data_IF_216678624644
#
_entry.id   IF_216678624644
#
_cell.length_a   1.000
_cell.length_b   1.000
_cell.length_c   1.000
_cell.angle_alpha   90.00
_cell.angle_beta   90.00
_cell.angle_gamma   90.00
#
_symmetry.space_group_name_H-M   'P 1'
#
loop_
_entity.id
_entity.type
_entity.pdbx_description
1 polymer ?
#
# COMPACT_ATOMS: atom_id res chain seq x y z
N UNK A 1 -8.22 -2.58 -15.59
CA UNK A 1 -8.73 -1.44 -16.22
C UNK A 1 -9.30 -1.19 -17.80
N UNK A 2 -8.21 -1.67 -18.56
CA UNK A 2 -8.86 -2.35 -19.80
C UNK A 2 -10.23 -2.88 -20.18
N UNK A 3 -10.05 -4.14 -19.64
CA UNK A 3 -11.59 -4.89 -19.44
C UNK A 3 -12.45 -4.03 -18.92
N UNK A 4 -12.52 -3.59 -17.95
CA UNK A 4 -13.51 -3.02 -17.09
C UNK A 4 -13.93 -1.98 -17.99
N UNK A 5 -13.10 -0.90 -18.81
CA UNK A 5 -13.50 0.50 -19.07
C UNK A 5 -13.74 0.28 -20.57
N UNK A 6 -13.02 -0.74 -21.02
CA UNK A 6 -13.43 -0.98 -22.59
C UNK A 6 -14.74 -1.87 -22.61
N UNK A 7 -15.03 -3.21 -22.07
CA UNK A 7 -16.15 -3.10 -22.24
C UNK A 7 -17.41 -3.01 -21.17
N UNK A 8 -17.41 -2.67 -19.98
CA UNK A 8 -18.05 -1.11 -19.65
C UNK A 8 -18.50 -0.42 -19.49
N UNK A 9 -17.82 0.47 -20.43
CA UNK A 9 -18.03 2.18 -20.44
C UNK A 9 -17.33 2.66 -21.79
N UNK A 10 -17.47 1.30 -23.06
CA UNK A 10 -16.96 2.05 -24.05
C UNK A 10 -15.93 2.65 -24.30
N UNK A 11 -14.95 2.92 -23.62
CA UNK A 11 -13.76 3.60 -23.73
C UNK A 11 -12.65 3.13 -25.11
N UNK A 12 -12.57 3.68 -26.04
CA UNK A 12 -11.48 3.12 -26.96
C UNK A 12 -10.12 3.49 -26.21
N UNK A 13 -9.29 2.46 -26.52
CA UNK A 13 -7.73 2.54 -26.25
C UNK A 13 -7.16 3.72 -25.96
N UNK A 14 -7.31 4.81 -26.30
CA UNK A 14 -6.62 6.10 -26.22
C UNK A 14 -7.02 6.52 -25.06
N UNK A 15 -8.44 6.35 -24.32
CA UNK A 15 -9.09 6.98 -23.46
C UNK A 15 -9.06 6.44 -22.46
N UNK A 16 -8.40 4.72 -22.33
CA UNK A 16 -7.90 3.89 -21.02
C UNK A 16 -6.69 4.34 -20.78
N UNK A 17 -5.98 4.56 -21.59
CA UNK A 17 -4.47 5.35 -20.36
C UNK A 17 -4.96 6.43 -19.89
N UNK A 18 -6.05 7.50 -19.74
CA UNK A 18 -6.34 8.36 -18.85
C UNK A 18 -7.03 7.85 -17.49
N UNK A 19 -7.66 6.67 -17.75
CA UNK A 19 -7.79 6.09 -16.08
C UNK A 19 -6.78 6.15 -15.29
N UNK A 20 -5.40 5.90 -15.83
CA UNK A 20 -4.27 5.87 -14.85
C UNK A 20 -4.05 6.81 -14.20
N UNK A 21 -4.72 7.97 -14.14
CA UNK A 21 -4.21 9.59 -13.37
C UNK A 21 -4.68 9.37 -12.26
N UNK A 22 -6.07 8.47 -12.15
CA UNK A 22 -6.48 8.39 -10.55
C UNK A 22 -5.44 8.10 -9.68
N UNK A 23 -4.66 6.38 -10.38
CA UNK A 23 -3.79 5.90 -9.27
C UNK A 23 -2.37 7.23 -9.31
N UNK A 24 -2.06 7.34 -10.31
CA UNK A 24 -1.15 8.71 -10.38
C UNK A 24 -0.91 9.60 -9.35
N UNK A 25 -2.17 10.17 -9.41
CA UNK A 25 -2.04 11.42 -8.89
C UNK A 25 -1.79 10.73 -7.49
N UNK A 26 -2.98 10.27 -6.54
CA UNK A 26 -3.29 9.17 -5.47
C UNK A 26 -1.68 9.03 -4.89
N UNK A 27 -0.85 8.38 -5.73
CA UNK A 27 0.76 8.18 -5.52
C UNK A 27 1.33 9.59 -5.09
N UNK A 28 1.45 10.13 -5.76
CA UNK A 28 1.95 11.69 -5.74
C UNK A 28 1.27 12.32 -4.34
N UNK A 29 0.18 12.09 -4.18
CA UNK A 29 -0.32 12.86 -2.80
C UNK A 29 0.08 11.84 -1.74
N UNK A 30 0.17 10.71 -1.96
CA UNK A 30 0.75 9.69 -0.78
C UNK A 30 2.19 9.58 -0.47
N UNK A 31 2.92 9.89 -1.70
CA UNK A 31 4.24 10.47 -1.32
C UNK A 31 4.95 11.83 -0.87
N UNK A 32 3.91 12.56 -0.78
CA UNK A 32 3.87 13.62 -0.43
C UNK A 32 3.88 14.18 1.30
N UNK A 33 2.78 13.65 1.39
CA UNK A 33 2.04 13.29 2.60
C UNK A 33 3.01 12.62 3.22
N UNK A 34 3.81 11.27 3.14
CA UNK A 34 4.74 9.86 4.09
C UNK A 34 5.41 10.72 3.94
N UNK A 35 6.20 11.63 2.93
CA UNK A 35 7.47 12.18 3.11
C UNK A 35 7.36 13.25 4.28
N UNK A 36 6.13 14.26 4.29
CA UNK A 36 6.21 15.07 4.74
C UNK A 36 5.96 15.16 6.26
N UNK A 37 4.88 14.45 6.73
CA UNK A 37 4.94 13.69 7.85
C UNK A 37 5.27 12.59 8.79
N UNK A 38 5.94 11.88 7.65
CA UNK A 38 7.51 10.87 8.73
C UNK A 38 8.10 11.71 9.42
N UNK A 39 9.09 12.83 8.87
CA UNK A 39 9.43 13.69 9.92
C UNK A 39 9.27 14.16 10.87
N UNK A 40 8.06 14.84 10.65
CA UNK A 40 7.19 15.50 11.97
C UNK A 40 6.58 14.60 13.28
N UNK A 41 5.78 13.55 12.65
CA UNK A 41 5.61 12.25 13.51
C UNK A 41 6.83 11.65 14.54
N UNK A 42 7.88 11.47 13.79
CA UNK A 42 9.26 10.74 14.07
C UNK A 42 9.63 11.57 15.19
N UNK A 43 9.93 12.90 15.15
CA UNK A 43 10.07 14.23 15.60
C UNK A 43 9.30 14.32 16.58
N UNK A 44 8.27 14.47 16.50
CA UNK A 44 6.93 14.46 18.09
C UNK A 44 7.06 12.87 18.64
N UNK A 45 7.13 11.71 18.45
CA UNK A 45 7.32 10.51 19.08
C UNK A 45 8.61 10.23 19.69
N UNK A 46 9.55 10.76 19.21
CA UNK A 46 10.76 11.10 19.99
C UNK A 46 11.12 11.82 20.76
N UNK A 47 10.02 12.50 21.50
CA UNK A 47 10.25 13.39 22.08
C UNK A 47 10.61 14.88 21.62
N UNK A 48 10.58 15.26 20.63
CA UNK A 48 11.58 16.44 20.39
C UNK A 48 12.88 16.31 19.56
N UNK A 49 13.73 16.86 19.00
CA UNK A 49 14.90 16.93 18.43
C UNK A 49 16.45 15.84 19.47
N UNK A 50 15.62 15.70 20.85
CA UNK A 50 16.92 15.27 21.34
C UNK A 50 16.61 13.79 22.12
N UNK A 51 15.42 13.22 21.84
CA UNK A 51 15.33 11.64 22.11
C UNK A 51 15.54 10.70 21.39
N UNK A 52 15.40 9.23 21.90
CA UNK A 52 15.99 8.17 20.82
C UNK A 52 15.34 8.12 19.93
N UNK A 53 15.81 7.99 18.68
CA UNK A 53 15.07 7.83 17.69
C UNK A 53 15.22 6.22 17.45
N UNK A 54 13.91 6.10 17.14
CA UNK A 54 13.38 4.32 16.50
C UNK A 54 12.85 4.29 15.62
N UNK A 55 13.32 3.59 14.56
CA UNK A 55 12.81 3.29 13.17
C UNK A 55 11.31 2.90 13.42
N UNK A 56 10.94 2.55 14.18
CA UNK A 56 9.70 1.62 14.61
C UNK A 56 8.26 3.14 14.30
N UNK A 57 9.42 4.31 14.79
CA UNK A 57 7.80 5.95 14.90
C UNK A 57 7.96 5.82 13.17
N UNK A 58 8.43 5.21 12.01
CA UNK A 58 7.58 5.13 10.72
C UNK A 58 6.77 4.42 10.07
N UNK A 59 6.53 3.39 11.00
CA UNK A 59 5.68 2.60 11.03
C UNK A 59 4.32 2.87 11.27
N UNK A 60 4.02 4.21 12.32
CA UNK A 60 2.95 4.70 12.94
C UNK A 60 2.22 5.59 11.69
N UNK A 61 3.02 5.76 10.66
CA UNK A 61 2.14 7.00 9.78
C UNK A 61 1.48 5.84 8.64
N UNK A 62 2.13 4.55 8.67
CA UNK A 62 1.78 3.20 7.42
C UNK A 62 0.58 3.50 7.66
N UNK A 63 -0.28 3.30 9.13
CA UNK A 63 -1.39 2.98 9.36
C UNK A 63 -2.25 3.55 9.14
N UNK A 64 -2.58 4.91 9.27
CA UNK A 64 -3.58 5.61 8.48
C UNK A 64 -3.27 5.78 6.95
N UNK A 65 -2.49 5.97 6.42
CA UNK A 65 -2.00 5.90 5.12
C UNK A 65 -2.91 4.96 4.34
N UNK A 66 -2.34 3.47 4.94
CA UNK A 66 -2.35 2.37 4.78
C UNK A 66 -4.18 1.99 4.01
N UNK A 67 -5.15 3.00 5.42
CA UNK A 67 -6.50 2.40 4.97
C UNK A 67 -6.81 3.28 3.84
N UNK A 68 -6.06 4.07 3.21
CA UNK A 68 -6.35 4.33 1.42
C UNK A 68 -6.39 3.00 1.14
N UNK A 69 -5.82 2.04 0.99
CA UNK A 69 -6.04 0.51 0.00
C UNK A 69 -7.34 -0.31 0.26
N UNK A 70 -7.61 -0.12 1.22
CA UNK A 70 -8.91 -0.99 1.66
C UNK A 70 -10.06 0.04 1.07
N UNK A 71 -9.87 1.46 1.51
CA UNK A 71 -11.24 2.44 1.30
C UNK A 71 -10.83 2.23 -0.46
N UNK A 72 -9.84 2.38 -1.41
CA UNK A 72 -9.53 2.67 -2.48
C UNK A 72 -10.50 1.22 -3.58
N UNK A 73 -9.87 -0.23 -2.75
CA UNK A 73 -10.54 -1.12 -3.15
C UNK A 73 -11.92 -1.22 -2.94
N UNK A 74 -12.59 -0.76 -2.00
CA UNK A 74 -14.32 -0.79 -1.88
C UNK A 74 -14.83 -0.32 -3.09
N UNK A 75 -14.17 1.21 -2.87
CA UNK A 75 -15.16 2.70 -3.44
C UNK A 75 -14.67 2.07 -5.38
N UNK A 76 -13.51 1.70 -5.80
CA UNK A 76 -12.95 0.89 -7.05
C UNK A 76 -14.62 -0.25 -7.41
N UNK A 77 -14.15 -0.77 -6.63
CA UNK A 77 -14.94 -2.59 -6.93
C UNK A 77 -16.48 -1.88 -6.96
N UNK A 78 -16.96 -1.64 -6.10
CA UNK A 78 -19.06 -1.20 -6.12
C UNK A 78 -18.59 -0.06 -7.08
N UNK A 79 -17.56 0.68 -7.59
CA UNK A 79 -18.35 1.94 -8.39
C UNK A 79 -18.59 1.05 -9.51
N UNK A 80 -17.10 0.27 -10.15
CA UNK A 80 -16.97 -0.36 -11.07
C UNK A 80 -18.28 -1.79 -11.33
N UNK A 81 -18.86 -2.46 -10.40
CA UNK A 81 -19.87 -3.25 -10.06
C UNK A 81 -20.89 -2.81 -10.82
N UNK A 82 -21.46 -1.54 -10.17
CA UNK A 82 -23.06 -1.02 -10.54
C UNK A 82 -22.65 0.22 -12.18
N UNK A 83 -21.25 -0.02 -12.64
CA UNK A 83 -21.09 0.72 -13.55
C UNK A 83 -21.72 2.24 -13.69
N UNK A 84 -21.31 2.71 -12.67
CA UNK A 84 -21.43 4.08 -11.91
C UNK A 84 -20.79 5.08 -12.97
N UNK A 85 -21.08 6.53 -12.24
CA UNK A 85 -20.35 7.43 -13.92
C UNK A 85 -18.59 6.92 -13.94
N UNK A 86 -17.94 7.04 -14.84
CA UNK A 86 -16.65 6.50 -15.50
C UNK A 86 -15.21 7.11 -14.08
N UNK A 87 -15.59 8.34 -13.55
CA UNK A 87 -14.97 9.75 -13.08
C UNK A 87 -14.93 8.75 -11.28
N UNK A 88 -16.03 7.74 -11.05
CA UNK A 88 -16.21 7.25 -9.69
C UNK A 88 -15.19 5.63 -9.39
N UNK A 89 -14.71 5.13 -10.55
CA UNK A 89 -13.84 4.28 -10.00
C UNK A 89 -12.51 4.97 -10.50
N UNK A 90 -11.94 6.09 -10.86
CA UNK A 90 -10.82 6.36 -11.07
C UNK A 90 -10.70 7.43 -9.77
N UNK A 91 -11.28 7.70 -8.78
CA UNK A 91 -11.03 8.39 -7.72
C UNK A 91 -11.03 6.92 -6.41
N UNK A 92 -11.16 6.06 -7.01
CA UNK A 92 -11.42 4.62 -6.10
C UNK A 92 -9.88 4.25 -6.51
N UNK A 93 -9.29 4.53 -7.50
CA UNK A 93 -7.91 4.09 -7.79
C UNK A 93 -6.95 5.03 -7.35
N UNK A 94 -7.50 6.41 -6.70
CA UNK A 94 -6.68 7.57 -6.50
C UNK A 94 -6.39 6.91 -4.66
N UNK A 95 -7.36 6.76 -4.24
CA UNK A 95 -7.34 6.19 -2.65
C UNK A 95 -6.20 5.18 -2.63
N UNK A 96 -6.35 3.93 -3.70
CA UNK A 96 -5.81 2.54 -3.90
C UNK A 96 -4.23 3.27 -3.98
N UNK A 97 -3.91 4.38 -4.48
CA UNK A 97 -2.32 5.19 -4.72
C UNK A 97 -1.86 5.58 -3.83
N UNK A 98 -2.64 6.20 -3.15
CA UNK A 98 -2.33 6.95 -1.79
C UNK A 98 -1.71 5.44 -0.63
N UNK A 99 -2.07 4.82 -0.47
CA UNK A 99 -2.17 3.62 0.49
C UNK A 99 -0.95 2.79 0.12
N UNK A 100 -1.27 2.45 -1.50
CA UNK A 100 0.13 2.04 -1.59
C UNK A 100 1.42 2.47 -1.83
N UNK A 101 1.42 3.52 -2.37
CA UNK A 101 2.92 4.21 -2.61
C UNK A 101 3.10 4.52 -1.24
N UNK A 102 2.55 4.67 0.30
CA UNK A 102 2.48 5.36 1.60
C UNK A 102 3.41 3.77 2.38
N UNK A 103 2.56 2.85 1.99
CA UNK A 103 3.24 1.77 2.70
C UNK A 103 4.52 1.35 1.95
N UNK A 104 4.63 1.14 0.65
CA UNK A 104 5.76 0.62 0.03
C UNK A 104 6.70 2.11 0.45
N UNK A 105 7.06 3.07 0.57
CA UNK A 105 8.18 4.09 1.09
C UNK A 105 8.37 4.05 2.75
N UNK A 106 7.26 3.72 3.43
CA UNK A 106 7.36 3.52 4.97
C UNK A 106 8.45 2.09 5.06
N UNK A 107 7.49 1.22 4.12
CA UNK A 107 8.19 -0.01 4.72
C UNK A 107 9.90 -0.31 4.22
N UNK A 108 10.24 0.38 3.17
CA UNK A 108 11.62 0.83 2.45
C UNK A 108 12.29 1.40 3.36
N UNK A 109 11.89 2.82 3.73
CA UNK A 109 12.19 3.23 4.93
C UNK A 109 12.55 2.83 6.55
N UNK A 110 11.86 2.35 6.65
CA UNK A 110 11.93 0.97 8.22
C UNK A 110 12.86 -0.22 7.60
N UNK A 111 13.12 -0.96 6.56
CA UNK A 111 13.72 -1.87 6.59
C UNK A 111 15.45 -1.03 6.63
N UNK A 112 15.71 0.23 5.88
CA UNK A 112 16.73 0.46 6.13
C UNK A 112 17.48 1.16 7.09
N UNK A 113 16.58 1.56 8.48
CA UNK A 113 16.46 2.14 9.10
C UNK A 113 17.16 1.02 10.52
N UNK A 114 16.17 -0.13 10.37
CA UNK A 114 16.38 -1.63 11.14
C UNK A 114 17.06 -2.17 10.93
N UNK A 115 17.72 -2.31 10.04
CA UNK A 115 18.59 -3.11 9.40
C UNK A 115 20.17 -2.38 8.96
N UNK A 116 20.57 -1.66 10.05
CA UNK A 116 22.01 -1.08 9.19
C UNK A 116 23.14 -1.46 8.60
N UNK A 117 23.12 -3.03 9.19
CA UNK A 117 23.86 -4.20 8.54
C UNK A 117 23.36 -4.97 8.49
N UNK A 118 22.95 -5.86 7.77
CA UNK A 118 22.93 -5.57 5.96
C UNK A 118 21.32 -4.67 4.86
N UNK A 119 21.40 -3.96 5.28
CA UNK A 119 19.83 -3.12 4.97
C UNK A 119 19.74 -3.40 3.40
N UNK A 120 20.56 -3.28 2.60
CA UNK A 120 21.04 -3.64 1.09
C UNK A 120 19.89 -5.31 1.22
N UNK A 121 20.87 -5.86 1.75
CA UNK A 121 19.97 -7.35 1.82
C UNK A 121 18.46 -7.55 1.91
N UNK A 122 17.85 -6.86 2.84
CA UNK A 122 16.65 -6.97 3.50
C UNK A 122 15.81 -6.03 2.69
N UNK A 123 16.15 -4.75 2.01
CA UNK A 123 15.82 -4.49 0.66
C UNK A 123 15.53 -5.17 -0.68
N UNK A 124 16.60 -6.04 -0.67
CA UNK A 124 16.57 -6.85 -2.05
C UNK A 124 15.73 -8.25 -1.79
N UNK A 125 15.62 -8.43 -0.31
CA UNK A 125 14.64 -9.93 -0.36
C UNK A 125 12.80 -8.94 -0.35
N UNK A 126 12.75 -8.21 0.47
CA UNK A 126 11.90 -7.33 0.11
C UNK A 126 10.62 -7.07 -1.58
N UNK A 127 12.36 -6.52 -1.78
CA UNK A 127 12.09 -6.70 -3.47
C UNK A 127 11.43 -8.00 -4.44
N UNK A 128 12.39 -9.16 -3.89
CA UNK A 128 12.14 -10.66 -4.33
C UNK A 128 10.66 -11.00 -4.59
N UNK A 129 10.41 -10.47 -3.16
CA UNK A 129 8.86 -10.96 -2.24
C UNK A 129 7.77 -10.31 -3.16
N UNK A 130 7.73 -9.03 -3.20
CA UNK A 130 7.09 -8.07 -4.00
C UNK A 130 6.75 -8.71 -5.21
N UNK A 131 8.04 -8.85 -6.00
CA UNK A 131 8.26 -9.41 -7.30
C UNK A 131 7.61 -10.54 -7.30
N UNK A 132 7.71 -12.03 -6.92
CA UNK A 132 7.13 -13.06 -6.58
C UNK A 132 5.52 -12.92 -6.35
N UNK A 133 5.23 -12.48 -5.43
CA UNK A 133 3.73 -12.15 -5.28
C UNK A 133 2.85 -11.18 -6.73
N UNK A 134 3.65 -10.53 -7.00
CA UNK A 134 2.90 -10.01 -8.22
C UNK A 134 3.30 -10.68 -9.32
N UNK A 135 4.13 -11.51 -9.34
CA UNK A 135 3.97 -12.50 -10.66
C UNK A 135 2.91 -13.84 -10.45
N UNK A 136 2.77 -13.94 -9.15
CA UNK A 136 1.68 -15.39 -8.67
C UNK A 136 0.41 -14.71 -8.47
N UNK A 137 0.18 -13.55 -8.05
CA UNK A 137 -1.08 -13.25 -7.30
C UNK A 137 -2.51 -12.84 -9.07
N UNK A 138 -1.35 -12.46 -9.95
CA UNK A 138 -2.48 -12.86 -11.33
C UNK A 138 -2.41 -14.02 -12.21
N UNK A 139 -1.98 -14.68 -11.72
CA UNK A 139 -2.46 -15.93 -12.19
C UNK A 139 -3.34 -16.29 -11.40
N UNK A 140 -4.38 -15.86 -10.25
CA UNK A 140 -5.27 -16.52 -9.38
C UNK A 140 -6.81 -15.60 -9.95
N UNK A 141 -6.16 -13.94 -10.43
CA UNK A 141 -7.14 -13.30 -10.43
C UNK A 141 -8.14 -13.36 -11.63
N UNK A 142 -7.83 -13.96 -13.03
CA UNK A 142 -9.33 -14.31 -13.83
C UNK A 142 -10.12 -15.71 -13.44
N UNK A 143 -9.77 -16.34 -12.43
CA UNK A 143 -10.48 -17.36 -11.71
C UNK A 143 -11.29 -16.68 -10.72
N UNK A 144 -10.80 -16.06 -9.89
CA UNK A 144 -11.33 -15.25 -8.71
C UNK A 144 -12.25 -14.29 -9.64
N UNK A 145 -11.88 -13.83 -10.56
CA UNK A 145 -13.05 -12.64 -11.34
C UNK A 145 -14.30 -13.12 -11.83
N UNK A 146 -14.35 -14.60 -12.61
CA UNK A 146 -15.10 -15.06 -13.16
C UNK A 146 -16.30 -15.49 -11.95
N UNK A 147 -15.39 -16.03 -10.89
CA UNK A 147 -16.69 -16.82 -9.78
C UNK A 147 -17.21 -15.92 -8.83
N UNK A 148 -16.55 -14.38 -8.60
CA UNK A 148 -17.07 -13.35 -8.07
C UNK A 148 -17.78 -11.88 -8.67
N UNK A 149 -17.34 -11.76 -10.16
CA UNK A 149 -17.55 -10.09 -9.92
C UNK A 149 -16.30 -9.48 -9.33
N UNK A 150 -16.16 -8.30 -10.03
CA UNK A 150 -15.15 -7.30 -9.34
C UNK A 150 -16.23 -6.69 -8.49
N UNK A 151 -16.95 -6.74 -7.98
CA UNK A 151 -17.23 -6.52 -6.73
C UNK A 151 -17.10 -6.82 -5.34
N UNK A 152 -17.37 -7.93 -5.39
CA UNK A 152 -16.71 -9.38 -4.75
C UNK A 152 -16.04 -9.46 -4.44
N UNK A 153 -14.54 -9.91 -5.66
CA UNK A 153 -13.98 -9.79 -5.48
C UNK A 153 -12.39 -8.99 -5.09
N UNK A 154 -13.05 -7.78 -5.04
CA UNK A 154 -11.76 -6.73 -4.64
C UNK A 154 -12.41 -6.84 -3.06
N UNK A 155 -13.16 -6.68 -2.70
CA UNK A 155 -14.06 -6.67 -1.68
C UNK A 155 -13.17 -7.45 -0.71
N UNK A 156 -13.01 -8.93 -1.21
CA UNK A 156 -12.14 -9.95 -0.57
C UNK A 156 -10.71 -9.33 -0.20
N UNK A 157 -9.87 -8.83 -1.51
CA UNK A 157 -9.02 -7.84 -1.67
C UNK A 157 -8.74 -7.16 -0.51
N UNK A 158 -9.91 -6.13 -0.04
CA UNK A 158 -10.26 -5.34 0.95
C UNK A 158 -10.09 -5.93 1.97
N UNK A 159 -10.88 -6.96 2.16
CA UNK A 159 -10.49 -7.44 3.72
C UNK A 159 -9.60 -8.14 3.91
N UNK A 160 -8.82 -8.78 3.01
CA UNK A 160 -7.43 -9.31 3.65
C UNK A 160 -6.74 -7.70 3.86
N UNK A 161 -6.63 -6.81 3.09
CA UNK A 161 -5.72 -5.67 3.46
C UNK A 161 -5.95 -4.99 5.00
N UNK A 162 -7.32 -5.63 5.01
CA UNK A 162 -7.61 -4.70 6.30
C UNK A 162 -7.49 -5.72 7.39
N UNK A 163 -7.04 -6.96 7.32
CA UNK A 163 -7.00 -8.09 7.98
C UNK A 163 -4.86 -8.20 8.40
N UNK A 164 -4.19 -7.33 6.97
CA UNK A 164 -3.01 -6.79 7.27
C UNK A 164 -2.94 -5.88 8.01
N UNK A 165 -3.49 -4.59 7.95
CA UNK A 165 -3.17 -3.40 9.21
C UNK A 165 -2.65 -3.35 10.44
N UNK A 166 -3.29 -4.55 11.13
CA UNK A 166 -2.66 -4.61 12.72
C UNK A 166 -1.00 -5.07 12.48
N UNK A 167 -0.69 -6.24 11.61
CA UNK A 167 0.41 -5.98 11.49
C UNK A 167 1.44 -5.24 11.52
N UNK A 168 1.36 -4.17 11.12
CA UNK A 168 2.62 -2.61 11.54
C UNK A 168 2.86 -2.26 12.85
N UNK A 169 1.37 -2.43 13.70
CA UNK A 169 1.50 -1.85 14.88
C UNK A 169 1.64 -3.24 16.01
N UNK A 170 1.72 -4.50 15.65
CA UNK A 170 2.42 -5.78 16.34
C UNK A 170 3.67 -5.34 16.10
N UNK A 171 4.76 -5.23 14.86
CA UNK A 171 6.08 -4.96 14.58
C UNK A 171 6.53 -3.39 15.45
N UNK A 172 5.56 -2.39 15.28
CA UNK A 172 5.96 -0.94 16.86
C UNK A 172 5.83 -1.60 17.34
N UNK A 173 5.56 -2.48 18.21
CA UNK A 173 5.26 -2.81 19.89
C UNK A 173 6.44 -3.69 20.12
N UNK A 174 6.73 -5.19 19.22
CA UNK A 174 7.32 -6.52 19.46
C UNK A 174 8.55 -6.34 18.80
N UNK A 175 8.39 -5.00 17.39
CA UNK A 175 10.10 -4.36 16.68
C UNK A 175 11.52 -4.33 17.95
N UNK A 176 11.66 -3.95 18.95
CA UNK A 176 12.49 -3.86 19.46
C UNK A 176 12.88 -4.90 20.35
N UNK A 177 12.09 -5.66 21.23
CA UNK A 177 12.17 -7.36 21.24
C UNK A 177 12.45 -7.88 20.51
N UNK A 178 12.51 -7.91 18.98
CA UNK A 178 12.40 -8.81 17.77
C UNK A 178 14.32 -8.38 17.45
N UNK A 179 14.45 -7.44 17.66
CA UNK A 179 15.56 -6.39 17.42
C UNK A 179 16.77 -7.04 18.29
N UNK A 180 16.12 -6.89 19.59
CA UNK A 180 17.09 -6.77 21.10
C UNK A 180 17.77 -8.48 20.74
N UNK A 181 16.54 -9.76 20.34
CA UNK A 181 17.37 -11.40 20.07
C UNK A 181 17.82 -11.44 19.07
N UNK A 182 17.58 -11.10 17.99
CA UNK A 182 18.72 -11.39 16.56
C UNK A 182 19.43 -10.33 15.84
N UNK A 183 20.05 -9.48 16.90
CA UNK A 183 21.51 -8.60 17.00
C UNK A 183 22.46 -9.69 16.59
N UNK A 184 22.54 -9.83 15.73
CA UNK A 184 23.83 -10.54 15.54
C UNK A 184 24.58 -9.86 15.62
N UNK A 185 25.67 -10.39 17.27
CA UNK A 185 27.09 -9.69 16.64
C UNK A 185 27.80 -10.10 15.67
N UNK A 186 28.24 -9.24 14.42
CA UNK A 186 29.29 -9.45 13.78
C UNK A 186 29.84 -8.00 13.95
#
# INVERSE_FOLDING_TARGET
MSQVYGNQYNFTAKFVGLTYIGLGAGSTIGLLATGRFSDVVSKRLAGGTKGPWEPEFRLALMIPLSLGLPIGLFWYSWAAEKKEHWIMPIIGTGWIGIGVVASFVTIQGYLVDAFTTPAVSAAAASTVLRSLLGAVLPLFGPSMYSALGLGWGNTVLAFIAIAMLPLPLVFFTYGARVREKHLFVL
#
